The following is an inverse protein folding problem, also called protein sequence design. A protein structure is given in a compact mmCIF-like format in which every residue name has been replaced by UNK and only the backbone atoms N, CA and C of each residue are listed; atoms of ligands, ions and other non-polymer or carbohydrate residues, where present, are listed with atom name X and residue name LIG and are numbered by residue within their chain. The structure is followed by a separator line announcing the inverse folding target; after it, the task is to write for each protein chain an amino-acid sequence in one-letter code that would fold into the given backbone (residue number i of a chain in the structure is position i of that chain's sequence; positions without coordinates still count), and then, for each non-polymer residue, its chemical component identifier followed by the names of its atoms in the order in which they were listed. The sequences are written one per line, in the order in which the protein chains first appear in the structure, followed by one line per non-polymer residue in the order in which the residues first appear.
data_IF_103494802725
#
_entry.id   IF_103494802725
#
_cell.length_a   1.000
_cell.length_b   1.000
_cell.length_c   1.000
_cell.angle_alpha   90.00
_cell.angle_beta   90.00
_cell.angle_gamma   90.00
#
_symmetry.space_group_name_H-M   'P 1'
#
loop_
_entity.id
_entity.type
_entity.pdbx_description
1 polymer ?
#
# COMPACT_ATOMS: atom_id res chain seq x y z
N UNK A 1 2.67 -3.26 -0.57
CA UNK A 1 3.42 -2.18 0.17
C UNK A 1 3.79 -1.50 -1.31
N UNK A 2 3.98 -1.91 -2.25
CA UNK A 2 4.13 -1.29 -3.54
C UNK A 2 3.41 0.10 -3.76
N UNK A 3 2.10 -0.04 -3.18
CA UNK A 3 0.92 1.20 -3.84
C UNK A 3 1.57 2.39 -2.68
N UNK A 4 1.93 2.11 -1.78
CA UNK A 4 2.37 3.03 -0.59
C UNK A 4 3.57 3.65 -0.85
N UNK A 5 4.82 2.99 -1.45
CA UNK A 5 5.46 3.46 -1.97
C UNK A 5 5.06 4.07 -3.56
N UNK A 6 4.78 3.62 -4.06
CA UNK A 6 4.09 4.00 -5.77
C UNK A 6 3.34 5.30 -5.34
N UNK A 7 2.53 5.55 -4.45
CA UNK A 7 1.73 6.94 -4.47
C UNK A 7 2.66 8.41 -3.38
N UNK A 8 3.76 7.49 -2.78
CA UNK A 8 4.92 8.16 -1.94
C UNK A 8 5.69 9.00 -3.13
N UNK A 9 6.22 8.43 -3.85
CA UNK A 9 7.73 8.87 -5.00
C UNK A 9 6.18 9.42 -6.19
N UNK A 10 5.29 9.18 -7.01
CA UNK A 10 4.64 9.68 -7.87
C UNK A 10 3.87 11.10 -7.22
N UNK A 11 2.96 10.69 -6.41
CA UNK A 11 2.49 11.96 -5.91
C UNK A 11 1.04 12.55 -7.01
N UNK A 12 0.44 11.73 -7.87
CA UNK A 12 -0.95 11.41 -8.50
C UNK A 12 -1.73 10.88 -8.75
N UNK A 13 -3.42 11.35 -8.82
CA UNK A 13 -4.14 10.23 -8.87
C UNK A 13 -3.92 8.63 -9.54
N UNK A 14 -4.26 7.87 -8.88
CA UNK A 14 -4.08 6.72 -9.11
C UNK A 14 -2.74 5.73 -8.73
N UNK A 15 -1.80 6.64 -8.66
CA UNK A 15 -0.21 6.12 -8.25
C UNK A 15 -0.35 4.89 -7.46
N UNK A 16 -0.88 4.83 -6.52
CA UNK A 16 -0.96 3.76 -5.34
C UNK A 16 -1.44 2.81 -6.06
N UNK A 17 -2.47 2.68 -6.41
CA UNK A 17 -3.54 1.61 -7.36
C UNK A 17 -2.75 1.06 -8.58
N UNK A 18 -2.17 1.99 -9.31
CA UNK A 18 -1.83 1.12 -10.17
C UNK A 18 -0.65 0.37 -10.01
N UNK A 19 0.34 0.73 -9.15
CA UNK A 19 1.67 0.11 -8.39
C UNK A 19 1.55 -0.99 -8.34
N UNK A 20 0.55 -1.09 -7.69
CA UNK A 20 0.16 -2.19 -6.39
C UNK A 20 -0.19 -3.40 -7.27
N UNK A 21 -1.23 -2.86 -8.15
CA UNK A 21 -2.05 -3.80 -9.46
C UNK A 21 -0.90 -4.57 -10.16
N UNK A 22 0.15 -3.26 -10.47
CA UNK A 22 1.14 -4.21 -11.60
C UNK A 22 2.16 -4.86 -10.73
N UNK A 23 2.07 -4.76 -9.38
CA UNK A 23 3.15 -5.74 -8.44
C UNK A 23 2.18 -6.83 -8.29
N UNK A 24 1.09 -6.93 -8.36
CA UNK A 24 0.38 -8.05 -8.17
C UNK A 24 0.19 -8.94 -9.47
N UNK A 25 -0.60 -8.21 -10.59
CA UNK A 25 -0.13 -9.37 -12.10
C UNK A 25 1.08 -9.57 -12.09
N UNK A 26 2.34 -8.76 -11.85
CA UNK A 26 3.73 -9.60 -11.88
C UNK A 26 4.34 -10.93 -10.74
N UNK A 27 3.08 -10.68 -9.53
CA UNK A 27 3.33 -11.51 -8.86
C UNK A 27 2.72 -13.00 -9.05
N UNK A 28 1.65 -12.52 -9.73
CA UNK A 28 0.34 -13.59 -10.27
C UNK A 28 1.36 -14.51 -11.81
N UNK A 29 1.99 -13.60 -12.49
CA UNK A 29 2.38 -14.03 -13.89
C UNK A 29 4.36 -15.16 -13.32
N UNK A 30 4.74 -14.50 -11.82
CA UNK A 30 5.76 -15.60 -11.44
C UNK A 30 5.30 -16.86 -11.30
N UNK A 31 4.30 -16.88 -10.95
CA UNK A 31 3.66 -18.36 -9.79
C UNK A 31 3.50 -17.73 -8.77
N UNK A 32 2.68 -17.94 -8.23
CA UNK A 32 2.06 -17.86 -6.17
C UNK A 32 1.08 -19.08 -6.23
N UNK A 33 0.87 -19.11 -4.96
CA UNK A 33 -0.28 -20.43 -4.00
C UNK A 33 -1.49 -19.77 -4.61
N UNK A 34 -1.98 -18.70 -4.37
CA UNK A 34 -2.91 -17.69 -4.93
C UNK A 34 -3.52 -17.67 -6.45
N UNK A 35 -2.68 -17.89 -7.16
CA UNK A 35 -2.90 -17.63 -8.64
C UNK A 35 -3.13 -16.05 -9.36
N UNK A 36 -4.54 -15.84 -10.16
CA UNK A 36 -5.02 -15.06 -10.22
C UNK A 36 -5.96 -14.16 -9.06
N UNK A 37 -6.08 -15.20 -8.04
CA UNK A 37 -6.66 -14.03 -7.01
C UNK A 37 -5.45 -12.90 -6.34
N UNK A 38 -4.75 -13.11 -6.58
CA UNK A 38 -3.69 -12.12 -6.15
C UNK A 38 -3.67 -10.94 -6.43
N UNK A 39 -4.52 -10.94 -7.82
CA UNK A 39 -4.41 -9.69 -8.81
C UNK A 39 -5.77 -8.89 -7.79
N UNK A 40 -6.49 -9.72 -7.67
CA UNK A 40 -8.25 -9.02 -6.69
C UNK A 40 -7.66 -8.59 -5.23
N UNK A 41 -6.79 -9.13 -4.47
CA UNK A 41 -6.21 -8.81 -3.20
C UNK A 41 -5.09 -7.63 -3.63
N UNK A 42 -4.72 -7.52 -4.75
CA UNK A 42 -3.32 -6.20 -5.29
C UNK A 42 -4.33 -5.19 -5.36
N UNK A 43 -5.83 -5.21 -6.09
CA UNK A 43 -6.62 -4.16 -6.64
C UNK A 43 -6.92 -3.30 -5.33
N UNK A 44 -7.62 -4.51 -4.27
CA UNK A 44 -8.65 -4.24 -2.64
C UNK A 44 -6.93 -3.29 -2.15
N UNK A 45 -5.83 -4.48 -2.00
CA UNK A 45 -4.94 -3.22 -1.18
C UNK A 45 -4.59 -1.69 -1.82
N UNK A 46 -4.37 -1.93 -3.36
CA UNK A 46 -4.08 -0.36 -3.92
C UNK A 46 -5.17 0.47 -3.59
N UNK A 47 -6.25 -0.37 -3.29
CA UNK A 47 -7.14 0.65 -3.37
C UNK A 47 -7.44 1.19 -2.35
N UNK A 48 -6.97 0.36 -1.26
CA UNK A 48 -7.34 1.12 0.48
C UNK A 48 -6.26 1.99 0.75
N UNK A 49 -4.96 1.88 -0.46
CA UNK A 49 -3.79 3.13 -0.03
C UNK A 49 -4.41 3.77 -0.55
N UNK A 50 -4.62 3.97 -2.02
CA UNK A 50 -5.48 5.24 -2.75
C UNK A 50 -6.05 6.25 -2.32
N UNK A 51 -7.26 5.63 -1.87
CA UNK A 51 -7.93 6.43 -0.68
C UNK A 51 -7.53 7.43 0.43
N UNK A 52 -6.62 6.56 0.87
CA UNK A 52 -5.94 7.96 2.39
C UNK A 52 -5.01 8.73 1.14
N UNK A 53 -4.69 8.59 0.21
CA UNK A 53 -4.01 9.48 -0.50
C UNK A 53 -5.36 10.52 -1.04
N UNK A 54 -6.26 10.04 -1.88
CA UNK A 54 -7.38 11.12 -2.02
C UNK A 54 -8.19 11.67 -0.64
N UNK A 55 -8.11 10.95 0.69
CA UNK A 55 -8.63 11.51 2.14
C UNK A 55 -7.83 12.79 1.91
N UNK A 56 -6.19 12.98 2.00
CA UNK A 56 -5.70 13.96 2.19
C UNK A 56 -5.35 14.68 0.39
N UNK A 57 -6.32 14.71 -0.75
CA UNK A 57 -6.30 15.28 -1.95
C UNK A 57 -5.48 15.44 -2.70
N UNK A 58 -4.03 14.41 -2.37
CA UNK A 58 -2.98 14.31 -2.82
C UNK A 58 -1.81 15.34 -2.34
N UNK A 59 -2.30 16.09 -1.03
CA UNK A 59 -1.84 17.45 -1.08
C UNK A 59 -0.46 16.81 0.08
N UNK A 60 -0.25 15.79 0.85
CA UNK A 60 0.37 15.82 2.11
C UNK A 60 1.15 13.94 1.58
N UNK A 61 1.93 14.33 1.84
CA UNK A 61 2.88 12.85 1.63
C UNK A 61 4.07 12.73 2.77
N UNK A 62 4.05 13.03 3.88
CA UNK A 62 4.52 12.85 5.49
C UNK A 62 4.33 11.84 6.16
N UNK A 63 5.10 11.33 7.12
CA UNK A 63 5.46 10.08 7.71
C UNK A 63 3.26 9.78 8.02
N UNK A 64 3.12 10.05 8.63
CA UNK A 64 1.80 10.06 8.91
C UNK A 64 0.90 9.29 7.84
N UNK A 65 0.73 10.19 6.93
CA UNK A 65 -0.38 9.96 5.93
C UNK A 65 0.55 8.46 5.10
N UNK A 66 2.07 8.15 5.31
CA UNK A 66 2.23 7.42 4.70
C UNK A 66 1.87 5.73 5.63
N UNK A 67 1.96 6.24 6.65
CA UNK A 67 1.22 4.75 7.57
C UNK A 67 -0.05 4.67 7.71
N UNK A 68 -0.52 5.75 7.26
CA UNK A 68 -2.82 5.40 7.44
C UNK A 68 -2.45 5.14 5.90
N UNK A 69 -1.80 5.35 4.76
CA UNK A 69 -2.00 4.70 3.82
C UNK A 69 -1.52 3.14 4.11
N UNK A 70 -0.81 2.68 4.28
CA UNK A 70 -0.23 1.37 4.91
C UNK A 70 -1.25 0.37 5.65
N UNK A 71 -1.88 0.93 6.38
CA UNK A 71 -3.06 0.97 7.50
C UNK A 71 -4.34 0.56 6.19
N UNK A 72 -4.38 1.40 5.98
CA UNK A 72 -5.39 1.66 4.17
C UNK A 72 -5.52 0.36 3.67
N UNK A 73 -4.36 0.05 3.40
CA UNK A 73 -3.62 -1.11 2.45
C UNK A 73 -4.08 -2.20 3.15
N UNK A 74 -3.85 -2.50 4.51
CA UNK A 74 -4.07 -3.35 5.31
C UNK A 74 -5.89 -3.94 5.44
N UNK A 75 -6.83 -2.91 5.99
CA UNK A 75 -8.13 -2.88 5.24
C UNK A 75 -8.36 -3.29 4.31
N UNK A 76 -7.87 -2.62 3.57
CA UNK A 76 -8.01 -3.32 1.79
C UNK A 76 -7.97 -4.89 1.49
N UNK A 77 -6.94 -5.23 1.87
CA UNK A 77 -6.85 -6.92 2.01
C UNK A 77 -7.64 -7.59 2.97
N UNK A 78 -7.88 -6.94 4.31
CA UNK A 78 -8.88 -7.60 5.23
C UNK A 78 -10.73 -7.79 4.52
N UNK A 79 -10.96 -6.73 4.27
CA UNK A 79 -11.87 -6.57 3.64
C UNK A 79 -12.17 -7.18 2.01
N UNK A 80 -11.03 -7.66 1.19
CA UNK A 80 -11.27 -8.82 -0.04
C UNK A 80 -11.31 -9.84 0.92
N UNK A 81 -10.50 -10.40 1.89
CA UNK A 81 -10.07 -11.48 2.39
C UNK A 81 -11.14 -12.29 3.09
N UNK A 82 -12.55 -11.41 3.73
CA UNK A 82 -13.63 -11.63 4.35
C UNK A 82 -14.56 -12.27 3.27
N UNK A 83 -14.44 -12.02 1.86
CA UNK A 83 -15.63 -12.36 0.87
C UNK A 83 -14.52 -13.32 -0.13
N UNK A 84 -13.49 -13.08 -0.38
CA UNK A 84 -12.89 -14.09 -1.67
C UNK A 84 -11.54 -15.10 -0.67
N UNK A 85 -11.78 -16.43 -1.83
CA UNK A 85 -10.42 -17.18 -1.38
C UNK A 85 -11.57 -18.72 -1.42
N UNK A 86 -11.02 -19.96 -1.23
CA UNK A 86 -11.39 -21.55 -1.07
C UNK A 86 -12.07 -21.05 0.48
N UNK A 87 -11.67 -20.21 1.50
CA UNK A 87 -12.37 -20.33 2.96
C UNK A 87 -12.60 -18.72 3.37
N UNK A 88 -13.20 -18.35 3.16
CA UNK A 88 -13.75 -16.72 3.52
C UNK A 88 -13.26 -16.60 4.56
N UNK A 89 -12.86 -15.29 5.22
CA UNK A 89 -12.87 -14.93 6.50
C UNK A 89 -14.12 -14.64 7.26
N UNK A 90 -15.27 -14.35 6.18
CA UNK A 90 -16.01 -13.70 6.72
C UNK A 90 -17.05 -15.21 8.08
N UNK A 91 -16.57 -16.28 7.31
CA UNK A 91 -16.78 -17.60 8.01
C UNK A 91 -16.21 -17.92 9.24
N UNK A 92 -15.45 -17.43 9.90
CA UNK A 92 -14.34 -17.56 10.66
C UNK A 92 -14.62 -16.48 11.95
N UNK A 93 -14.75 -16.75 12.90
CA UNK A 93 -15.37 -16.24 14.54
C UNK A 93 -14.95 -14.80 14.30
N UNK A 94 -15.69 -13.42 14.97
CA UNK A 94 -15.09 -12.20 15.10
C UNK A 94 -14.21 -12.19 15.95
N UNK A 95 -13.77 -12.16 16.65
CA UNK A 95 -12.53 -12.73 17.76
C UNK A 95 -11.43 -12.50 16.45
N UNK A 96 -11.18 -13.85 15.83
CA UNK A 96 -10.01 -14.15 14.69
C UNK A 96 -10.15 -12.74 13.82
N UNK A 97 -11.42 -12.11 13.31
CA UNK A 97 -11.46 -11.49 12.39
C UNK A 97 -10.86 -9.87 12.78
N UNK A 98 -10.86 -9.50 14.43
CA UNK A 98 -10.80 -8.39 15.05
C UNK A 98 -9.35 -8.82 15.28
N UNK A 99 -8.62 -9.78 15.75
CA UNK A 99 -7.21 -9.81 15.95
C UNK A 99 -5.99 -9.86 14.48
N UNK A 100 -7.34 -10.48 13.55
CA UNK A 100 -6.46 -10.20 12.21
C UNK A 100 -6.03 -9.07 11.63
N UNK A 101 -7.37 -8.31 11.54
CA UNK A 101 -7.35 -6.94 11.06
C UNK A 101 -6.51 -5.93 12.35
N UNK A 102 -6.65 -6.39 13.55
CA UNK A 102 -5.39 -5.48 14.52
C UNK A 102 -4.06 -5.57 13.87
N UNK A 103 -3.67 -6.96 13.39
CA UNK A 103 -2.13 -6.64 13.32
C UNK A 103 -2.19 -6.58 11.96
N UNK A 104 -2.91 -6.47 11.24
CA UNK A 104 -3.13 -5.93 9.03
C UNK A 104 -2.55 -4.31 9.58
N UNK A 105 -3.32 -3.95 10.66
CA UNK A 105 -3.19 -2.25 10.89
C UNK A 105 -1.63 -1.91 11.32
N UNK A 106 -1.24 -2.70 12.16
CA UNK A 106 -0.04 -2.26 12.86
C UNK A 106 0.72 -3.23 11.77
N UNK A 107 0.92 -4.00 11.26
CA UNK A 107 1.90 -4.23 10.05
C UNK A 107 1.80 -3.22 8.51
N UNK A 108 0.60 -2.66 8.36
CA UNK A 108 0.41 -1.90 7.59
C UNK A 108 0.96 -0.77 7.71
N UNK A 109 0.80 0.02 8.86
CA UNK A 109 0.89 1.04 9.07
C UNK A 109 3.05 1.08 9.17
N UNK A 110 3.30 -0.02 10.04
CA UNK A 110 4.81 -0.33 10.43
C UNK A 110 5.86 -0.44 8.77
N UNK A 111 4.91 -1.96 8.34
CA UNK A 111 5.91 -2.20 7.33
C UNK A 111 5.84 -1.07 6.08
N UNK A 112 4.17 -1.32 5.57
CA UNK A 112 4.24 -0.80 4.26
C UNK A 112 4.26 1.03 4.58
N UNK A 113 4.03 1.50 5.37
CA UNK A 113 4.06 2.74 5.95
C UNK A 113 5.55 3.46 6.16
N UNK A 114 5.88 3.29 7.32
CA UNK A 114 7.15 3.65 7.99
C UNK A 114 8.60 3.22 7.36
N UNK A 115 8.12 2.26 6.90
CA UNK A 115 9.28 1.36 5.89
C UNK A 115 9.62 2.11 4.57
N UNK A 116 8.20 1.93 3.79
CA UNK A 116 7.65 2.30 2.47
C UNK A 116 8.34 3.67 2.51
N UNK A 117 7.89 4.52 3.55
CA UNK A 117 8.63 6.42 3.81
C UNK A 117 9.98 6.60 3.74
N UNK A 118 10.77 5.53 4.80
CA UNK A 118 12.13 5.90 5.06
C UNK A 118 12.80 4.61 3.70
N UNK A 119 12.69 4.34 2.66
CA UNK A 119 12.68 3.58 1.50
C UNK A 119 12.67 4.65 0.38
N UNK A 120 11.41 5.34 0.11
CA UNK A 120 12.05 6.54 -0.23
C UNK A 120 12.42 7.60 -0.02
N UNK A 121 12.44 7.98 0.86
CA UNK A 121 13.93 9.03 1.33
C UNK A 121 15.57 8.55 0.97
N UNK A 122 15.62 7.25 1.13
CA UNK A 122 17.41 6.96 0.80
C UNK A 122 17.14 6.44 -0.46
N UNK A 123 15.98 6.25 -1.31
CA UNK A 123 16.16 6.58 -2.93
C UNK A 123 16.10 7.85 -3.52
N UNK A 124 15.54 8.96 -2.32
CA UNK A 124 15.86 10.01 -2.77
C UNK A 124 16.93 11.02 -2.71
N UNK A 125 17.54 10.35 -1.64
CA UNK A 125 19.09 10.83 -1.48
C UNK A 125 19.84 10.37 -2.28
N UNK A 126 20.04 9.27 -2.78
CA UNK A 126 20.88 9.02 -4.17
C UNK A 126 20.32 9.48 -5.47
N UNK A 127 19.48 10.57 -5.33
CA UNK A 127 19.72 11.05 -6.93
C UNK A 127 18.57 10.32 -7.96
N UNK A 128 17.98 8.74 -7.17
CA UNK A 128 17.38 8.18 -8.18
C UNK A 128 15.71 8.47 -8.83
N UNK A 129 15.71 9.47 -7.74
CA UNK A 129 14.16 9.70 -7.35
C UNK A 129 14.32 11.15 -8.13
N UNK A 130 15.54 11.79 -8.52
CA UNK A 130 15.38 13.49 -9.50
C UNK A 130 14.28 13.76 -10.56
N UNK A 131 13.97 13.02 -11.37
CA UNK A 131 13.06 13.44 -12.18
C UNK A 131 11.47 13.22 -11.18
N UNK A 132 11.43 12.90 -10.01
CA UNK A 132 9.79 12.56 -9.48
C UNK A 132 9.70 13.49 -8.26
N UNK A 133 8.15 14.35 -7.97
CA UNK A 133 7.75 14.91 -7.13
C UNK A 133 8.59 15.14 -5.68
N UNK A 134 9.07 13.45 -5.29
CA UNK A 134 9.56 12.83 -4.25
C UNK A 134 11.11 13.61 -4.02
N UNK A 135 12.17 13.64 -5.32
CA UNK A 135 12.88 13.66 -5.37
C UNK A 135 13.84 15.26 -5.44
N UNK A 136 12.57 16.32 -5.79
CA UNK A 136 12.82 17.28 -6.08
C UNK A 136 12.66 17.95 -4.40
N UNK A 137 11.38 17.30 -3.56
CA UNK A 137 11.66 18.05 -2.44
C UNK A 137 12.16 17.84 -1.79
N UNK A 138 12.98 16.45 -1.63
CA UNK A 138 14.40 16.16 -0.81
C UNK A 138 15.44 16.94 -0.63
N UNK A 139 15.91 17.64 -2.44
CA UNK A 139 16.38 18.30 -2.40
C UNK A 139 16.65 19.97 -1.80
N UNK A 140 15.25 20.33 -1.94
CA UNK A 140 15.10 21.59 -1.12
C UNK A 140 15.10 21.65 0.17
N UNK A 141 15.73 20.68 1.12
CA UNK A 141 15.72 20.70 2.46
C UNK A 141 17.05 20.12 2.96
N UNK A 142 17.86 20.24 1.57
CA UNK A 142 19.70 20.48 1.91
C UNK A 142 19.96 21.40 1.02
#
# INVERSE_FOLDING_TARGET
IGGVIGGLIIRKPGAALLVELIAAVVSALIGNVWGPLTIVSGLAQGLGAELIFLAFLYLRFSLPVAMLAGVGAGVGAWVNELFVGSSPNIAKTVEFNLTYLGTLVVSGALLAGLVGWLLVRALAATGALSRFAAGREARRDV
#
